data_IF_273074271250
#
_entry.id   IF_273074271250
#
_cell.length_a   1.000
_cell.length_b   1.000
_cell.length_c   1.000
_cell.angle_alpha   90.00
_cell.angle_beta   90.00
_cell.angle_gamma   90.00
#
_symmetry.space_group_name_H-M   'P 1'
#
loop_
_entity.id
_entity.type
_entity.pdbx_description
1 polymer ?
#
# COMPACT_ATOMS: atom_id res chain seq x y z
N UNK A 1 0.30 -4.41 -24.20
CA UNK A 1 0.59 -5.74 -24.47
C UNK A 1 -0.25 -6.73 -24.02
N UNK A 2 -0.45 -6.05 -21.89
CA UNK A 2 -1.25 -7.02 -21.40
C UNK A 2 -2.47 -7.19 -21.81
N UNK A 3 -3.33 -6.07 -22.46
CA UNK A 3 -4.76 -6.14 -22.58
C UNK A 3 -5.26 -7.09 -23.96
N UNK A 4 -4.37 -8.18 -24.15
CA UNK A 4 -4.69 -8.78 -25.38
C UNK A 4 -5.10 -10.21 -25.37
N UNK A 5 -4.65 -10.51 -24.24
CA UNK A 5 -4.34 -12.02 -23.91
C UNK A 5 -5.63 -11.94 -22.82
N UNK A 6 -5.42 -10.72 -22.08
CA UNK A 6 -6.97 -10.43 -21.17
C UNK A 6 -8.02 -10.20 -21.58
N UNK A 7 -8.50 -10.60 -22.93
CA UNK A 7 -9.40 -9.90 -23.92
C UNK A 7 -9.61 -11.06 -24.63
N UNK A 8 -8.97 -12.28 -25.00
CA UNK A 8 -9.04 -13.46 -25.31
C UNK A 8 -10.13 -14.23 -24.81
N UNK A 9 -9.88 -14.30 -23.11
CA UNK A 9 -11.05 -15.05 -22.32
C UNK A 9 -12.08 -14.57 -22.04
N UNK A 10 -12.33 -13.49 -22.38
CA UNK A 10 -13.91 -13.10 -22.50
C UNK A 10 -14.46 -12.38 -23.36
N UNK A 11 -14.00 -13.23 -24.57
CA UNK A 11 -15.18 -12.87 -26.11
C UNK A 11 -16.33 -13.96 -25.84
N UNK A 12 -17.17 -13.62 -25.35
CA UNK A 12 -18.62 -13.93 -25.46
C UNK A 12 -19.56 -13.77 -24.25
N UNK A 13 -19.10 -12.15 -23.67
CA UNK A 13 -19.60 -11.57 -22.34
C UNK A 13 -20.44 -9.98 -23.30
N UNK A 14 -21.99 -9.91 -23.41
CA UNK A 14 -22.81 -8.56 -23.97
C UNK A 14 -22.70 -7.53 -23.40
N UNK A 15 -22.18 -6.30 -24.10
CA UNK A 15 -21.67 -5.11 -23.15
C UNK A 15 -22.98 -4.42 -22.33
N UNK A 16 -23.65 -5.13 -21.74
CA UNK A 16 -24.92 -5.17 -20.87
C UNK A 16 -24.28 -4.68 -19.00
N UNK A 17 -23.36 -5.53 -19.10
CA UNK A 17 -22.60 -5.69 -17.52
C UNK A 17 -21.40 -5.08 -17.34
N UNK A 18 -21.27 -3.79 -17.48
CA UNK A 18 -20.32 -3.38 -17.37
C UNK A 18 -19.39 -2.88 -16.02
N UNK A 19 -20.53 -3.27 -15.19
CA UNK A 19 -19.96 -3.14 -13.48
C UNK A 19 -19.65 -4.87 -12.96
N UNK A 20 -20.55 -6.09 -13.84
CA UNK A 20 -19.91 -7.27 -13.44
C UNK A 20 -18.49 -7.36 -14.47
N UNK A 21 -18.13 -7.19 -15.28
CA UNK A 21 -17.21 -7.11 -15.92
C UNK A 21 -15.89 -6.60 -15.45
N UNK A 22 -16.02 -5.56 -14.92
CA UNK A 22 -14.71 -4.85 -14.09
C UNK A 22 -14.76 -5.33 -12.63
N UNK A 23 -15.44 -6.56 -12.01
CA UNK A 23 -15.30 -6.92 -10.87
C UNK A 23 -15.08 -8.19 -11.40
N UNK A 24 -14.94 -9.03 -12.54
CA UNK A 24 -14.19 -10.07 -12.96
C UNK A 24 -13.15 -9.58 -13.13
N UNK A 25 -12.87 -8.56 -14.02
CA UNK A 25 -11.60 -7.89 -14.08
C UNK A 25 -10.61 -7.66 -12.83
N UNK A 26 -11.21 -7.29 -11.73
CA UNK A 26 -10.23 -7.07 -10.33
C UNK A 26 -10.52 -8.51 -9.56
N UNK A 27 -11.09 -9.54 -9.90
CA UNK A 27 -11.00 -10.54 -8.94
C UNK A 27 -9.96 -11.28 -9.82
N UNK A 28 -9.79 -11.43 -11.54
CA UNK A 28 -8.51 -11.87 -11.89
C UNK A 28 -7.10 -11.59 -11.78
N UNK A 29 -7.45 -9.70 -11.55
CA UNK A 29 -5.96 -9.57 -10.76
C UNK A 29 -5.76 -9.78 -9.46
N UNK A 30 -6.88 -10.83 -8.47
CA UNK A 30 -6.00 -10.86 -7.22
C UNK A 30 -5.60 -12.93 -7.68
N UNK A 31 -5.18 -13.28 -8.90
CA UNK A 31 -4.88 -14.58 -9.10
C UNK A 31 -3.63 -14.92 -9.16
N UNK A 32 -3.10 -15.95 -8.72
CA UNK A 32 -1.75 -16.08 -9.08
C UNK A 32 -0.69 -16.31 -10.40
N UNK A 33 -2.19 -16.47 -11.30
CA UNK A 33 -1.95 -16.04 -12.83
C UNK A 33 -1.48 -14.37 -13.31
N UNK A 34 -2.51 -14.05 -13.06
CA UNK A 34 -2.13 -12.52 -12.85
C UNK A 34 -1.00 -11.73 -12.30
N UNK A 35 -0.20 -12.42 -11.38
CA UNK A 35 0.12 -11.98 -10.36
C UNK A 35 1.64 -12.27 -11.19
N UNK A 36 2.00 -13.29 -11.45
CA UNK A 36 3.23 -13.80 -12.73
C UNK A 36 3.33 -12.97 -13.26
N UNK A 37 2.02 -12.92 -14.63
CA UNK A 37 2.39 -11.71 -15.63
C UNK A 37 2.48 -10.40 -15.37
N UNK A 38 1.95 -9.95 -14.21
CA UNK A 38 2.12 -8.82 -13.82
C UNK A 38 3.68 -8.57 -13.64
N UNK A 39 4.30 -9.39 -12.19
CA UNK A 39 5.68 -9.48 -11.91
C UNK A 39 6.62 -9.64 -13.12
N UNK A 40 6.53 -10.66 -14.26
CA UNK A 40 7.79 -11.05 -14.58
C UNK A 40 7.12 -10.72 -16.52
N UNK A 41 5.89 -10.22 -16.91
CA UNK A 41 5.31 -10.71 -18.29
C UNK A 41 4.41 -11.95 -18.44
N UNK A 42 4.27 -11.91 -19.73
CA UNK A 42 3.77 -13.02 -20.24
C UNK A 42 5.00 -14.25 -20.53
N UNK A 43 4.62 -15.45 -21.39
CA UNK A 43 5.14 -16.26 -21.47
C UNK A 43 5.90 -15.85 -22.76
N UNK A 44 7.16 -16.82 -22.79
CA UNK A 44 7.45 -16.15 -24.25
C UNK A 44 8.96 -14.87 -23.53
N UNK A 45 8.71 -14.18 -23.13
CA UNK A 45 9.79 -13.39 -22.83
C UNK A 45 10.34 -13.97 -21.82
N UNK A 46 10.69 -13.28 -20.97
CA UNK A 46 11.81 -13.91 -19.47
C UNK A 46 11.19 -14.78 -19.03
N UNK A 47 10.04 -15.67 -18.87
CA UNK A 47 9.78 -16.97 -18.70
C UNK A 47 8.72 -17.80 -20.20
N UNK A 48 9.27 -19.16 -19.99
CA UNK A 48 8.12 -19.94 -20.99
C UNK A 48 7.41 -20.99 -19.90
N UNK A 49 7.56 -21.51 -18.84
CA UNK A 49 7.27 -22.57 -18.25
C UNK A 49 7.01 -22.18 -16.88
N UNK A 50 6.27 -22.72 -16.09
CA UNK A 50 6.17 -23.10 -14.43
C UNK A 50 6.69 -24.25 -14.08
N UNK A 51 7.37 -24.22 -12.61
CA UNK A 51 7.61 -25.40 -11.86
C UNK A 51 6.93 -26.37 -11.63
N UNK A 52 7.04 -27.19 -11.02
CA UNK A 52 6.07 -28.10 -10.25
C UNK A 52 5.65 -27.04 -9.01
N UNK A 53 5.72 -26.72 -8.84
CA UNK A 53 4.65 -25.34 -7.40
C UNK A 53 4.56 -24.11 -7.91
N UNK A 54 4.09 -24.25 -9.41
CA UNK A 54 3.32 -23.01 -10.45
C UNK A 54 4.08 -21.41 -10.17
N UNK A 55 5.56 -21.66 -10.09
CA UNK A 55 6.29 -20.27 -10.20
C UNK A 55 7.12 -20.65 -11.62
N UNK A 56 7.33 -19.43 -12.00
CA UNK A 56 8.02 -19.13 -13.07
C UNK A 56 9.24 -19.45 -13.74
N UNK A 57 9.58 -20.26 -14.35
CA UNK A 57 11.40 -20.34 -14.21
C UNK A 57 11.91 -19.43 -15.09
N UNK A 58 12.58 -18.57 -15.02
CA UNK A 58 13.39 -17.24 -15.69
C UNK A 58 14.13 -17.71 -16.31
N UNK A 59 14.25 -17.25 -17.11
CA UNK A 59 15.34 -17.21 -18.28
C UNK A 59 16.59 -16.12 -18.42
N UNK A 60 16.72 -15.57 -17.10
CA UNK A 60 17.52 -14.50 -16.78
C UNK A 60 16.67 -13.86 -15.80
N UNK A 61 17.76 -14.30 -14.53
CA UNK A 61 17.93 -13.40 -12.91
C UNK A 61 17.15 -12.22 -13.06
N UNK A 62 16.83 -11.31 -11.94
CA UNK A 62 15.79 -10.50 -11.74
C UNK A 62 17.10 -9.44 -11.77
N UNK A 63 17.89 -9.93 -10.78
CA UNK A 63 18.97 -9.03 -10.39
C UNK A 63 20.19 -8.64 -11.54
N UNK A 64 20.45 -9.80 -13.22
CA UNK A 64 20.77 -9.26 -13.41
C UNK A 64 19.73 -8.31 -15.22
N UNK A 65 18.74 -8.18 -15.18
CA UNK A 65 18.51 -6.91 -15.83
C UNK A 65 18.03 -5.92 -15.68
N UNK A 66 18.60 -4.97 -16.99
CA UNK A 66 18.93 -3.64 -16.83
C UNK A 66 18.28 -2.76 -16.79
N UNK A 67 17.93 -1.32 -16.28
CA UNK A 67 16.89 -0.58 -16.19
C UNK A 67 15.99 -0.41 -17.39
N UNK A 68 16.45 -0.44 -18.65
CA UNK A 68 15.94 -0.81 -20.34
C UNK A 68 15.56 -1.42 -19.97
N UNK A 69 15.83 -3.43 -19.70
CA UNK A 69 15.47 -4.00 -20.07
C UNK A 69 13.45 -4.49 -19.31
N UNK A 70 14.10 -3.92 -17.97
CA UNK A 70 13.06 -3.87 -17.22
C UNK A 70 11.66 -2.93 -17.80
N UNK A 71 12.31 -1.66 -18.05
CA UNK A 71 10.87 -0.87 -18.48
C UNK A 71 10.69 -1.62 -20.10
N UNK A 72 11.40 -2.04 -21.05
CA UNK A 72 10.91 -2.61 -22.47
C UNK A 72 10.04 -3.72 -22.17
N UNK A 73 10.47 -4.63 -21.31
CA UNK A 73 9.22 -5.71 -20.45
C UNK A 73 8.42 -5.02 -20.08
N UNK A 74 8.11 -4.23 -19.54
CA UNK A 74 6.71 -3.16 -18.51
C UNK A 74 6.95 -4.50 -17.24
N UNK A 75 8.01 -4.42 -16.85
CA UNK A 75 7.65 -4.93 -15.45
C UNK A 75 7.75 -4.15 -14.40
N UNK A 76 6.88 -4.49 -13.25
CA UNK A 76 6.79 -3.09 -12.45
C UNK A 76 6.36 -3.80 -11.21
N UNK A 77 7.00 -3.35 -9.71
CA UNK A 77 7.57 -4.15 -8.96
C UNK A 77 6.65 -3.57 -7.93
N UNK A 78 5.39 -2.36 -7.94
CA UNK A 78 4.74 -1.98 -7.11
C UNK A 78 2.63 -2.01 -7.70
N UNK A 79 2.33 -2.85 -6.98
CA UNK A 79 1.39 -2.93 -7.31
C UNK A 79 0.03 -2.59 -7.07
N UNK A 80 -0.95 -2.47 -7.17
CA UNK A 80 -2.49 -2.23 -6.80
C UNK A 80 -2.58 -2.74 -5.20
N UNK A 81 -3.23 -2.00 -4.14
CA UNK A 81 -3.38 -2.46 -2.58
C UNK A 81 -4.73 -3.63 -2.95
N UNK A 82 -4.02 -4.86 -2.31
CA UNK A 82 -5.21 -6.20 -2.38
C UNK A 82 -4.38 -7.36 -3.06
N UNK A 83 -3.74 -7.06 -4.37
CA UNK A 83 -3.01 -7.90 -4.30
C UNK A 83 -1.09 -8.11 -4.42
N UNK A 84 -0.52 -7.59 -3.65
CA UNK A 84 0.90 -7.51 -3.18
C UNK A 84 1.08 -8.38 -2.83
N UNK A 85 0.48 -9.54 -2.20
CA UNK A 85 0.54 -10.79 -1.56
C UNK A 85 0.85 -11.80 -2.46
N UNK A 86 0.58 -12.02 -3.05
CA UNK A 86 -0.04 -13.42 -4.08
C UNK A 86 1.18 -12.56 -5.13
N UNK A 87 2.04 -11.48 -5.30
CA UNK A 87 3.04 -11.00 -5.82
C UNK A 87 4.67 -10.90 -5.06
N UNK A 88 4.10 -10.80 -3.67
CA UNK A 88 5.12 -10.34 -3.05
C UNK A 88 5.46 -12.07 -2.68
N UNK A 89 4.50 -12.91 -2.75
CA UNK A 89 5.03 -14.79 -2.48
C UNK A 89 5.77 -15.24 -3.40
N UNK A 90 5.37 -15.08 -4.70
CA UNK A 90 5.75 -15.65 -5.81
C UNK A 90 7.35 -14.91 -6.11
N UNK A 91 7.63 -13.44 -6.24
CA UNK A 91 8.56 -12.90 -6.11
C UNK A 91 9.55 -13.39 -4.95
N UNK A 92 9.01 -13.50 -4.21
CA UNK A 92 10.01 -13.86 -2.91
C UNK A 92 10.68 -15.39 -2.92
N UNK A 93 9.20 -16.06 -3.75
CA UNK A 93 10.03 -17.65 -3.75
C UNK A 93 11.08 -17.57 -5.33
N UNK A 94 10.46 -17.16 -5.80
CA UNK A 94 11.43 -17.25 -7.34
C UNK A 94 12.73 -16.73 -7.06
N UNK A 95 13.11 -15.54 -6.12
CA UNK A 95 14.48 -15.28 -5.80
C UNK A 95 14.75 -15.72 -4.98
N UNK A 96 14.25 -16.60 -4.36
CA UNK A 96 15.02 -17.38 -3.02
C UNK A 96 15.40 -18.96 -3.72
N UNK A 97 14.87 -19.15 -4.84
CA UNK A 97 15.58 -20.46 -5.87
C UNK A 97 16.54 -20.27 -6.69
N UNK A 98 17.13 -18.83 -6.50
CA UNK A 98 17.98 -18.49 -7.38
C UNK A 98 20.05 -18.80 -6.21
N UNK A 99 20.88 -19.32 -6.61
CA UNK A 99 21.89 -18.90 -6.05
C UNK A 99 22.18 -17.54 -5.41
N UNK A 100 22.59 -17.58 -4.40
CA UNK A 100 22.70 -16.24 -3.38
C UNK A 100 22.87 -14.79 -3.99
N UNK A 101 24.32 -15.48 -5.09
CA UNK A 101 24.86 -14.41 -5.79
C UNK A 101 24.43 -13.75 -7.75
N UNK A 102 23.32 -14.69 -7.20
CA UNK A 102 22.24 -14.06 -8.49
C UNK A 102 20.73 -13.38 -7.86
N UNK A 103 20.29 -13.46 -6.74
CA UNK A 103 19.23 -12.80 -5.86
C UNK A 103 19.41 -11.44 -6.30
N UNK A 104 18.14 -11.14 -6.71
CA UNK A 104 17.86 -9.33 -6.80
C UNK A 104 17.87 -9.01 -4.85
N UNK A 105 18.75 -7.91 -4.84
CA UNK A 105 18.79 -7.40 -3.29
C UNK A 105 17.77 -7.11 -2.85
N UNK A 106 17.22 -6.07 -3.38
CA UNK A 106 15.91 -5.60 -3.26
C UNK A 106 14.88 -6.46 -2.60
N UNK A 107 14.30 -7.30 -3.62
CA UNK A 107 13.53 -8.42 -3.33
C UNK A 107 14.18 -9.08 -2.23
N UNK A 108 15.12 -9.64 -1.72
CA UNK A 108 16.30 -10.18 -0.50
C UNK A 108 15.76 -9.76 0.79
N UNK A 109 15.93 -7.99 0.46
CA UNK A 109 15.68 -7.32 1.88
C UNK A 109 14.54 -7.14 2.50
N UNK A 110 13.89 -7.31 0.81
CA UNK A 110 11.75 -7.09 1.37
C UNK A 110 11.63 -8.55 1.96
N UNK A 111 11.84 -9.24 1.42
CA UNK A 111 11.76 -10.86 2.05
C UNK A 111 12.22 -11.08 3.37
N UNK A 112 13.33 -11.36 3.62
CA UNK A 112 13.93 -11.45 5.12
C UNK A 112 14.12 -10.45 5.73
N UNK A 113 13.98 -9.11 5.72
CA UNK A 113 14.36 -8.00 6.46
C UNK A 113 12.79 -7.86 6.76
N UNK A 114 12.39 -6.68 5.73
CA UNK A 114 10.79 -5.37 5.62
C UNK A 114 9.81 -6.01 5.89
N UNK A 115 9.55 -6.94 5.13
CA UNK A 115 8.37 -7.78 5.31
C UNK A 115 7.78 -8.25 6.59
N UNK A 116 8.93 -9.46 7.39
CA UNK A 116 8.47 -9.69 8.52
C UNK A 116 8.36 -8.74 9.87
N UNK A 117 9.03 -7.39 9.53
CA UNK A 117 9.36 -6.50 10.50
C UNK A 117 7.94 -5.47 10.07
N UNK A 118 7.27 -5.83 9.03
CA UNK A 118 6.29 -4.42 9.14
C UNK A 118 5.30 -5.33 9.85
N UNK A 119 4.58 -3.80 10.55
CA UNK A 119 3.59 -3.69 11.72
C UNK A 119 2.07 -3.75 10.90
N UNK A 120 1.19 -4.76 11.52
CA UNK A 120 0.04 -4.85 11.11
C UNK A 120 -0.60 -3.45 12.36
N UNK A 121 -1.26 -3.17 11.83
CA UNK A 121 -1.73 -1.53 11.92
C UNK A 121 -3.43 -1.21 12.15
N UNK A 122 -3.47 -2.44 12.27
CA UNK A 122 -5.46 -2.60 11.77
C UNK A 122 -6.42 -1.61 12.76
N UNK A 123 -5.40 -1.56 14.33
CA UNK A 123 -6.00 -0.62 14.74
C UNK A 123 -6.38 0.46 14.35
N UNK A 124 -6.15 0.89 13.21
CA UNK A 124 -6.03 2.22 12.86
C UNK A 124 -6.94 2.52 11.83
N UNK A 125 -7.14 1.58 11.51
CA UNK A 125 -8.17 1.28 10.49
C UNK A 125 -9.62 2.12 10.53
N UNK A 126 -9.76 2.75 9.17
CA UNK A 126 -11.42 3.50 9.25
C UNK A 126 -11.39 5.00 10.39
N UNK A 127 -10.58 5.02 11.08
CA UNK A 127 -10.92 6.32 11.78
C UNK A 127 -10.73 7.40 10.97
N UNK A 128 -10.24 8.05 10.19
CA UNK A 128 -10.78 9.36 9.34
C UNK A 128 -11.97 9.15 8.13
N UNK A 129 -12.53 7.79 8.64
CA UNK A 129 -14.11 7.81 7.97
C UNK A 129 -15.11 8.66 9.31
N UNK A 130 -15.20 8.03 10.19
CA UNK A 130 -16.03 8.01 11.53
C UNK A 130 -16.73 8.99 11.33
N UNK A 131 -15.82 10.59 10.76
CA UNK A 131 -17.07 11.96 10.99
C UNK A 131 -17.20 11.95 9.51
N UNK A 132 -18.27 12.27 9.18
CA UNK A 132 -19.03 12.80 7.89
C UNK A 132 -18.39 14.16 7.63
N UNK A 133 -17.66 14.22 6.49
CA UNK A 133 -17.42 15.64 6.26
C UNK A 133 -18.42 16.82 5.92
N UNK A 134 -19.61 16.21 5.71
CA UNK A 134 -20.61 17.40 5.49
C UNK A 134 -21.50 17.55 6.75
N UNK A 135 -21.16 16.43 7.59
CA UNK A 135 -21.44 17.63 9.57
C UNK A 135 -20.83 17.98 9.70
N UNK A 136 -21.33 18.95 11.08
CA UNK A 136 -20.98 20.43 11.73
C UNK A 136 -19.28 19.51 12.58
N UNK A 137 -19.12 18.33 12.90
CA UNK A 137 -17.95 18.25 13.40
C UNK A 137 -17.18 17.87 11.86
N UNK A 138 -17.70 17.07 10.77
CA UNK A 138 -16.84 17.37 9.84
C UNK A 138 -16.20 18.91 9.39
N UNK A 139 -16.55 19.32 9.32
CA UNK A 139 -16.91 20.66 8.81
C UNK A 139 -15.69 21.83 9.55
N UNK A 140 -15.49 21.73 11.02
CA UNK A 140 -14.91 21.86 11.95
C UNK A 140 -12.96 20.89 12.26
N UNK A 141 -13.57 19.17 11.40
CA UNK A 141 -12.26 18.80 11.14
C UNK A 141 -11.62 19.26 9.82
N UNK A 142 -12.38 19.80 8.80
CA UNK A 142 -11.63 20.73 7.63
C UNK A 142 -10.96 21.68 8.16
N UNK A 143 -11.78 22.58 8.89
CA UNK A 143 -11.22 24.07 9.34
C UNK A 143 -10.08 23.80 10.08
N UNK A 144 -9.72 22.32 10.93
CA UNK A 144 -8.36 22.61 11.70
C UNK A 144 -7.22 22.15 10.51
N UNK A 145 -7.89 21.30 9.82
CA UNK A 145 -6.53 20.51 8.74
C UNK A 145 -6.35 21.76 7.96
N UNK A 146 -7.31 22.61 7.28
CA UNK A 146 -6.61 24.06 6.91
C UNK A 146 -5.84 24.53 7.05
N UNK A 147 -6.19 25.16 8.82
CA UNK A 147 -5.28 25.89 9.68
C UNK A 147 -4.62 25.30 9.55
N UNK A 148 -4.08 24.37 10.57
CA UNK A 148 -2.66 23.43 10.12
C UNK A 148 -1.69 23.09 8.75
N UNK A 149 -2.34 23.13 7.75
CA UNK A 149 -1.56 22.60 6.71
C UNK A 149 -1.10 24.16 6.04
N UNK A 150 -2.21 25.14 6.63
CA UNK A 150 -1.70 26.80 6.29
C UNK A 150 -0.52 27.63 7.08
N UNK A 151 0.07 26.80 8.19
CA UNK A 151 0.79 27.25 9.00
C UNK A 151 1.63 26.16 9.75
N UNK A 152 1.78 25.02 9.09
CA UNK A 152 2.71 24.45 9.74
C UNK A 152 4.12 24.48 9.05
N UNK A 153 3.84 25.15 7.46
CA UNK A 153 5.45 24.70 7.16
C UNK A 153 5.93 26.35 7.90
N UNK A 154 5.55 27.65 8.76
CA UNK A 154 6.05 28.56 9.51
C UNK A 154 6.82 28.17 10.36
N UNK A 155 6.42 26.99 11.27
CA UNK A 155 7.30 25.78 12.28
C UNK A 155 8.45 25.70 11.72
N UNK A 156 8.63 25.21 10.14
CA UNK A 156 9.12 24.49 10.02
C UNK A 156 10.42 25.42 9.64
N UNK A 157 10.14 27.05 8.96
CA UNK A 157 10.52 27.86 8.17
C UNK A 157 11.05 28.70 9.84
N UNK A 158 11.04 28.12 10.62
CA UNK A 158 10.62 29.35 11.46
C UNK A 158 12.54 29.64 11.85
N UNK A 159 13.05 30.89 12.48
CA UNK A 159 14.17 31.01 12.99
C UNK A 159 15.11 30.62 13.91
N UNK A 160 14.50 30.41 14.60
CA UNK A 160 14.33 29.74 16.42
C UNK A 160 13.38 28.79 16.48
N UNK A 161 14.23 28.06 17.64
CA UNK A 161 12.97 27.12 18.09
C UNK A 161 11.80 27.88 19.35
N UNK A 162 12.05 29.01 19.68
CA UNK A 162 11.06 29.86 20.27
C UNK A 162 9.77 30.42 19.68
N UNK A 163 10.52 30.90 18.06
CA UNK A 163 9.67 31.18 16.97
C UNK A 163 8.84 30.17 16.47
N UNK A 164 9.59 28.78 16.36
CA UNK A 164 8.68 27.55 16.16
C UNK A 164 7.58 27.19 17.37
N UNK A 165 7.83 27.07 18.39
CA UNK A 165 7.35 26.91 19.63
C UNK A 165 5.83 27.66 19.80
N UNK A 166 6.09 29.31 19.44
CA UNK A 166 4.75 30.16 19.22
C UNK A 166 3.98 29.57 18.07
N UNK A 167 4.64 29.72 16.96
CA UNK A 167 3.69 29.25 16.02
C UNK A 167 2.80 27.81 16.03
N UNK A 168 3.61 26.91 16.40
CA UNK A 168 3.00 25.49 16.89
C UNK A 168 1.63 25.83 18.10
N UNK A 169 2.26 26.27 19.26
CA UNK A 169 1.27 26.53 20.49
C UNK A 169 0.14 27.37 19.84
N UNK A 170 -0.25 28.25 18.86
CA UNK A 170 -1.11 29.05 17.79
C UNK A 170 -1.95 28.24 17.23
N UNK A 171 -1.18 27.27 16.67
CA UNK A 171 -1.94 26.12 15.86
C UNK A 171 -2.72 25.06 16.67
N UNK A 172 -1.94 25.19 18.10
CA UNK A 172 -2.83 23.63 18.97
C UNK A 172 -3.96 24.49 19.34
N UNK A 173 -3.84 25.93 19.66
CA UNK A 173 -5.17 26.79 20.31
C UNK A 173 -6.38 27.00 19.67
N UNK A 174 -5.79 26.90 18.10
CA UNK A 174 -6.82 26.86 17.11
C UNK A 174 -7.64 25.96 16.82
N UNK A 175 -6.98 25.24 17.21
CA UNK A 175 -7.59 23.91 16.72
C UNK A 175 -8.30 23.10 18.02
N UNK A 176 -7.91 23.52 19.31
CA UNK A 176 -8.64 23.29 20.33
C UNK A 176 -10.29 24.08 20.75
N UNK A 177 -9.97 25.31 19.71
CA UNK A 177 -11.06 26.53 20.41
C UNK A 177 -12.27 25.37 19.03
N UNK A 178 -11.74 25.18 18.23
CA UNK A 178 -12.51 25.09 16.64
C UNK A 178 -12.89 23.33 16.55
N UNK A 179 -12.85 22.69 17.88
CA UNK A 179 -13.63 21.55 18.00
C UNK A 179 -12.90 20.10 17.91
N UNK A 180 -11.73 20.24 17.63
CA UNK A 180 -10.49 19.53 17.59
C UNK A 180 -11.09 18.30 18.89
N UNK A 181 -10.76 18.49 19.91
CA UNK A 181 -11.05 17.69 21.27
C UNK A 181 -12.38 16.79 21.08
N UNK A 182 -13.89 17.06 20.69
CA UNK A 182 -14.17 16.05 20.21
C UNK A 182 -14.49 15.69 19.05
N UNK A 183 -13.34 15.94 17.88
CA UNK A 183 -13.05 15.19 16.91
C UNK A 183 -11.76 13.81 17.45
N UNK A 184 -11.16 14.41 18.43
CA UNK A 184 -10.60 13.25 19.03
C UNK A 184 -10.40 12.37 19.44
N UNK A 185 -12.17 12.79 20.49
CA UNK A 185 -12.62 11.98 21.03
C UNK A 185 -13.61 11.06 20.42
N UNK A 186 -13.86 11.02 19.27
CA UNK A 186 -14.92 10.40 18.23
C UNK A 186 -13.38 9.87 17.31
N UNK A 187 -12.57 9.64 17.39
CA UNK A 187 -11.30 9.13 16.77
C UNK A 187 -10.72 8.20 17.74
N UNK A 188 -10.89 8.71 19.21
CA UNK A 188 -9.96 7.17 19.94
C UNK A 188 -11.23 6.14 20.54
N UNK A 189 -12.61 6.62 20.70
CA UNK A 189 -13.64 5.60 20.53
C UNK A 189 -13.73 4.63 19.63
N UNK A 190 -13.54 5.20 18.40
CA UNK A 190 -13.39 3.93 16.79
C UNK A 190 -11.87 3.32 16.95
N UNK A 191 -10.75 3.89 17.18
CA UNK A 191 -9.26 3.37 17.45
C UNK A 191 -9.85 2.04 18.98
N UNK A 192 -10.34 2.54 20.09
CA UNK A 192 -10.48 1.70 20.86
C UNK A 192 -11.39 0.21 20.82
N UNK A 193 -12.24 0.95 20.01
CA UNK A 193 -13.44 -0.33 19.39
C UNK A 193 -11.93 -1.15 18.00
N UNK A 194 -11.71 -0.62 17.74
CA UNK A 194 -10.59 -1.50 16.66
C UNK A 194 -9.87 -2.38 17.57
N UNK A 195 -8.89 -1.61 18.68
CA UNK A 195 -8.20 -2.42 19.64
C UNK A 195 -8.77 -3.70 19.80
N UNK A 196 -10.15 -3.18 20.68
CA UNK A 196 -10.62 -4.78 21.44
C UNK A 196 -11.02 -5.75 19.75
N UNK A 197 -11.09 -5.35 18.56
CA UNK A 197 -11.23 -6.56 17.63
C UNK A 197 -10.23 -7.04 17.48
N UNK A 198 -9.23 -6.38 17.07
CA UNK A 198 -7.50 -7.16 16.14
C UNK A 198 -6.31 -6.46 17.55
N UNK A 199 -6.30 -6.23 18.44
CA UNK A 199 -5.30 -5.99 18.93
C UNK A 199 -5.20 -4.61 19.20
N UNK A 200 -4.08 -4.47 19.79
CA UNK A 200 -2.88 -3.58 19.49
C UNK A 200 -1.25 -3.93 19.70
N UNK A 201 -0.55 -3.29 18.47
CA UNK A 201 1.18 -3.59 18.32
C UNK A 201 1.62 -2.62 19.49
N UNK A 202 1.18 -1.51 19.58
CA UNK A 202 1.47 -0.33 20.48
C UNK A 202 1.82 -1.47 22.00
N UNK A 203 1.64 -2.34 22.06
CA UNK A 203 1.76 -3.18 23.55
C UNK A 203 2.86 -4.43 22.86
N UNK A 204 3.55 -4.58 22.06
CA UNK A 204 4.71 -5.32 21.56
C UNK A 204 5.70 -4.54 21.32
N UNK A 205 6.73 -4.74 21.20
CA UNK A 205 8.18 -4.40 21.47
C UNK A 205 8.53 -3.13 21.87
N UNK A 206 9.38 -2.33 21.27
CA UNK A 206 10.28 -1.29 21.89
C UNK A 206 9.17 0.05 22.54
N UNK A 207 8.31 -0.20 21.98
CA UNK A 207 7.09 0.70 22.10
C UNK A 207 6.20 0.12 23.42
N UNK A 208 6.03 -1.36 23.88
CA UNK A 208 5.36 -1.66 25.09
C UNK A 208 5.66 -0.75 26.49
N UNK A 209 5.03 -0.08 26.78
CA UNK A 209 5.62 0.24 28.21
C UNK A 209 5.39 -0.56 29.46
#
# INVERSE_FOLDING_TARGET
MYFSVFLKRFRGIDAVDSQGYLALQRSYFLTREAAIIQMYGPPGQLWDTLDDQGLPILKKAEGELTAEERDRLGLWFWMMPGHSDHVDTIKFAVNDKLPEEKRNWVVSMQAHILTPTKLLSDEFVGIGETIDPQSDLGIQRTLCEDYIKANYPKVIMAKSPVEAEKVYEDIIKFCDQNGMPQIEETYDKKYQDNVKRFGTVLKKGRYAK
#
